data_IF_652879860591
#
_entry.id   IF_652879860591
#
_cell.length_a   1.000
_cell.length_b   1.000
_cell.length_c   1.000
_cell.angle_alpha   90.00
_cell.angle_beta   90.00
_cell.angle_gamma   90.00
#
_symmetry.space_group_name_H-M   'P 1'
#
loop_
_entity.id
_entity.type
_entity.pdbx_description
1 polymer ?
#
# COMPACT_ATOMS: atom_id res chain seq x y z
N UNK A 1 -30.38 -14.38 63.70
CA UNK A 1 -30.96 -14.30 62.61
C UNK A 1 -29.59 -14.10 61.19
N UNK A 2 -30.22 -14.92 60.58
CA UNK A 2 -28.59 -15.29 59.69
C UNK A 2 -28.91 -14.14 58.12
N UNK A 3 -27.82 -13.93 57.44
CA UNK A 3 -27.31 -12.69 57.19
C UNK A 3 -27.91 -12.23 55.46
N UNK A 4 -27.98 -11.42 54.51
CA UNK A 4 -27.72 -11.28 53.45
C UNK A 4 -27.32 -9.70 53.00
N UNK A 5 -26.30 -9.43 52.41
CA UNK A 5 -26.05 -8.87 50.83
C UNK A 5 -25.77 -7.29 50.49
N UNK A 6 -24.81 -6.74 49.81
CA UNK A 6 -24.36 -7.07 48.34
C UNK A 6 -23.07 -6.53 48.23
N UNK A 7 -22.33 -7.43 47.55
CA UNK A 7 -21.14 -7.18 46.50
C UNK A 7 -21.55 -5.79 45.45
N UNK A 8 -20.33 -4.95 45.19
CA UNK A 8 -20.18 -4.12 44.70
C UNK A 8 -18.70 -3.99 44.12
N UNK A 9 -18.04 -4.60 43.16
CA UNK A 9 -17.74 -4.57 41.83
C UNK A 9 -16.71 -4.44 41.62
N UNK A 10 -15.55 -5.05 41.31
CA UNK A 10 -14.48 -4.64 40.44
C UNK A 10 -14.94 -3.61 39.64
N UNK A 11 -14.37 -2.81 38.48
CA UNK A 11 -14.04 -2.02 37.73
C UNK A 11 -12.40 -1.83 37.44
N UNK A 12 -12.21 -3.13 36.96
CA UNK A 12 -11.01 -3.25 35.96
C UNK A 12 -11.61 -2.67 34.41
N UNK A 13 -10.59 -2.67 33.89
CA UNK A 13 -10.72 -2.32 32.40
C UNK A 13 -11.42 -0.72 31.90
N UNK A 14 -10.24 -0.08 31.70
CA UNK A 14 -10.68 1.09 30.88
C UNK A 14 -9.12 1.93 30.83
N UNK A 15 -7.90 0.83 30.47
CA UNK A 15 -6.78 0.99 30.27
C UNK A 15 -6.27 0.33 28.79
N UNK A 16 -7.13 -1.07 28.19
CA UNK A 16 -6.84 -1.39 27.12
C UNK A 16 -7.18 -1.23 25.78
N UNK A 17 -7.64 -0.27 26.08
CA UNK A 17 -8.71 0.59 24.38
C UNK A 17 -7.51 1.18 24.16
N UNK A 18 -7.04 2.02 24.66
CA UNK A 18 -5.32 2.85 24.07
C UNK A 18 -4.84 2.46 24.02
N UNK A 19 -4.16 0.87 23.98
CA UNK A 19 -3.15 0.38 23.42
C UNK A 19 -3.58 -0.20 21.95
N UNK A 20 -4.60 -0.55 21.39
CA UNK A 20 -4.51 -0.76 19.73
C UNK A 20 -4.63 0.86 18.99
N UNK A 21 -5.04 1.35 20.04
CA UNK A 21 -5.10 3.11 18.50
C UNK A 21 -3.52 3.37 17.97
N UNK A 22 -2.81 2.96 18.80
CA UNK A 22 -1.13 3.52 18.77
C UNK A 22 -0.05 2.69 17.45
N UNK A 23 -0.51 2.06 17.06
CA UNK A 23 -0.07 1.14 16.31
C UNK A 23 -0.78 1.33 14.72
N UNK A 24 -0.84 1.99 14.29
CA UNK A 24 -0.55 2.24 12.94
C UNK A 24 0.73 1.94 12.56
N UNK A 25 0.32 0.74 11.37
CA UNK A 25 1.88 0.28 11.23
C UNK A 25 3.15 1.06 10.90
N UNK A 26 3.78 1.26 11.35
CA UNK A 26 4.73 2.72 11.02
C UNK A 26 5.15 3.17 9.44
N UNK A 27 4.37 3.53 9.24
CA UNK A 27 4.52 4.27 8.02
C UNK A 27 5.33 4.59 7.71
N UNK A 28 6.34 3.88 6.61
CA UNK A 28 7.25 4.15 5.80
C UNK A 28 7.12 4.48 4.45
N UNK A 29 7.82 5.71 4.93
CA UNK A 29 7.50 7.18 4.01
C UNK A 29 8.15 6.27 2.77
N UNK A 30 9.65 5.22 2.55
CA UNK A 30 10.05 4.47 1.55
C UNK A 30 9.31 3.59 0.83
N UNK A 31 7.82 2.87 1.49
CA UNK A 31 7.21 2.23 1.30
C UNK A 31 5.96 3.11 0.53
N UNK A 32 5.65 3.76 0.99
CA UNK A 32 5.19 5.07 0.14
C UNK A 32 5.78 5.43 -1.09
N UNK A 33 6.63 5.68 -1.31
CA UNK A 33 7.14 6.36 -2.49
C UNK A 33 7.65 5.38 -3.62
N UNK A 34 7.58 3.95 -2.65
CA UNK A 34 7.61 2.63 -3.67
C UNK A 34 6.29 2.66 -4.51
N UNK A 35 5.24 2.69 -3.53
CA UNK A 35 3.73 2.14 -3.76
C UNK A 35 3.67 2.92 -4.82
N UNK A 36 3.85 4.40 -4.44
CA UNK A 36 3.42 5.36 -5.50
C UNK A 36 3.91 5.43 -6.96
N UNK A 37 5.25 5.28 -6.99
CA UNK A 37 6.20 5.26 -7.99
C UNK A 37 5.79 4.10 -8.44
N UNK A 38 5.53 2.91 -8.14
CA UNK A 38 5.16 1.35 -9.27
C UNK A 38 4.12 2.19 -9.82
N UNK A 39 2.65 2.24 -9.10
CA UNK A 39 1.95 2.63 -9.51
C UNK A 39 1.57 3.18 -11.05
N UNK A 40 2.51 4.62 -11.15
CA UNK A 40 2.39 5.57 -12.12
C UNK A 40 3.15 4.68 -13.13
N UNK A 41 4.17 3.74 -12.71
CA UNK A 41 4.77 2.82 -13.86
C UNK A 41 3.75 1.89 -14.65
N UNK A 42 3.00 0.85 -13.86
CA UNK A 42 1.91 0.39 -14.33
C UNK A 42 1.20 0.76 -14.97
N UNK A 43 1.02 2.47 -14.74
CA UNK A 43 -0.30 3.09 -15.56
C UNK A 43 0.26 3.52 -16.87
N UNK A 44 1.77 3.92 -16.73
CA UNK A 44 2.49 3.91 -18.27
C UNK A 44 2.66 2.96 -18.88
N UNK A 45 3.00 1.83 -18.43
CA UNK A 45 3.07 0.34 -19.12
C UNK A 45 1.75 0.11 -19.46
N UNK A 46 0.89 0.11 -19.03
CA UNK A 46 -0.60 -0.56 -19.64
C UNK A 46 -0.74 1.03 -20.69
N UNK A 47 -0.36 1.86 -21.25
CA UNK A 47 -0.55 2.89 -21.92
C UNK A 47 0.12 2.75 -23.20
N UNK A 48 1.58 2.17 -23.07
CA UNK A 48 2.48 1.54 -24.10
C UNK A 48 2.88 0.17 -24.43
N UNK A 49 2.58 -0.40 -25.90
CA UNK A 49 2.42 -1.42 -25.70
C UNK A 49 4.13 -2.07 -26.28
N UNK A 50 4.93 -0.80 -26.33
CA UNK A 50 6.43 -1.04 -26.93
C UNK A 50 7.21 -0.07 -26.03
N UNK A 51 8.39 -1.06 -25.61
CA UNK A 51 9.12 0.69 -25.13
C UNK A 51 10.35 1.11 -25.99
N UNK A 52 9.41 2.44 -25.99
CA UNK A 52 10.11 3.36 -26.78
C UNK A 52 10.77 4.29 -26.29
N UNK A 53 11.98 5.20 -27.05
CA UNK A 53 12.36 6.25 -26.19
C UNK A 53 11.61 7.00 -25.62
N UNK A 54 10.39 7.66 -26.26
CA UNK A 54 9.41 8.19 -25.30
C UNK A 54 9.07 7.87 -24.24
N UNK A 55 8.54 6.58 -23.95
CA UNK A 55 8.21 5.47 -22.93
C UNK A 55 9.15 6.02 -21.84
N UNK A 56 10.97 5.92 -22.27
CA UNK A 56 11.86 5.77 -21.61
C UNK A 56 11.67 6.91 -20.74
N UNK A 57 11.78 8.12 -21.51
CA UNK A 57 11.85 9.79 -21.08
C UNK A 57 10.47 9.65 -19.87
N UNK A 58 9.45 9.21 -20.36
CA UNK A 58 8.71 9.33 -19.63
C UNK A 58 8.81 8.42 -18.28
N UNK A 59 9.06 7.22 -17.87
CA UNK A 59 9.34 6.16 -16.78
C UNK A 59 10.74 7.19 -16.14
N UNK A 60 11.43 8.00 -16.62
CA UNK A 60 12.82 8.31 -16.27
C UNK A 60 12.23 9.80 -15.20
N UNK A 61 11.28 10.21 -16.01
CA UNK A 61 10.20 11.39 -15.70
C UNK A 61 9.47 11.28 -14.26
N UNK A 62 8.84 10.26 -14.44
CA UNK A 62 8.10 9.29 -13.04
C UNK A 62 8.94 9.10 -12.09
N UNK A 63 10.03 8.41 -12.63
CA UNK A 63 10.98 8.02 -11.00
C UNK A 63 11.57 9.61 -10.61
N UNK A 64 12.19 10.83 -11.61
CA UNK A 64 12.66 11.84 -10.93
C UNK A 64 11.14 12.60 -9.72
N UNK A 65 10.62 12.46 -10.39
CA UNK A 65 9.14 12.89 -9.49
C UNK A 65 9.02 12.47 -7.87
N UNK A 66 9.48 11.22 -8.17
CA UNK A 66 10.01 10.92 -6.31
C UNK A 66 10.86 10.80 -6.13
N UNK A 67 11.46 11.55 -6.83
CA UNK A 67 13.30 11.20 -5.94
C UNK A 67 13.81 9.97 -5.86
N UNK A 68 13.54 9.15 -7.18
CA UNK A 68 14.28 7.69 -7.22
C UNK A 68 14.60 8.04 -8.86
N UNK A 69 16.02 6.66 -8.65
CA UNK A 69 16.62 6.08 -9.70
C UNK A 69 16.35 5.07 -9.84
N UNK A 70 16.31 4.44 -11.37
CA UNK A 70 15.72 3.20 -11.79
C UNK A 70 16.57 2.16 -10.63
N UNK A 71 18.06 2.39 -10.20
CA UNK A 71 18.75 1.98 -9.28
C UNK A 71 18.66 1.55 -8.00
N UNK A 72 17.84 2.91 -7.48
CA UNK A 72 17.62 3.04 -6.17
C UNK A 72 15.60 2.34 -5.95
N UNK A 73 15.01 2.39 -7.08
CA UNK A 73 13.67 1.30 -7.15
C UNK A 73 14.35 -0.13 -6.99
N UNK A 74 15.27 -0.90 -7.89
CA UNK A 74 15.58 -1.99 -7.44
C UNK A 74 16.12 -2.36 -6.74
N UNK A 75 16.54 -1.37 -5.47
CA UNK A 75 17.16 -1.82 -4.71
C UNK A 75 15.92 -1.97 -3.51
N UNK A 76 15.36 -1.00 -3.45
CA UNK A 76 14.08 -0.91 -2.78
C UNK A 76 13.01 -2.21 -2.92
N UNK A 77 13.29 -2.95 -4.40
CA UNK A 77 12.38 -4.17 -4.57
C UNK A 77 13.13 -5.44 -3.69
N UNK A 78 14.68 -5.30 -3.71
CA UNK A 78 15.50 -6.02 -3.45
C UNK A 78 15.44 -6.34 -1.92
N UNK A 79 15.15 -5.13 -1.17
CA UNK A 79 14.66 -4.90 0.05
C UNK A 79 13.54 -5.41 0.56
N UNK A 80 12.33 -4.70 0.17
CA UNK A 80 11.32 -5.90 -0.20
C UNK A 80 11.23 -7.08 -0.05
N UNK A 81 12.14 -7.81 -0.71
CA UNK A 81 11.94 -9.03 -0.88
C UNK A 81 12.42 -10.06 -0.26
N UNK A 82 13.46 -9.21 1.03
CA UNK A 82 13.69 -9.98 2.18
C UNK A 82 12.93 -10.27 3.20
N UNK A 83 11.50 -9.68 2.62
CA UNK A 83 9.93 -9.61 4.03
C UNK A 83 8.62 -10.44 3.22
N UNK A 84 8.93 -11.63 2.80
CA UNK A 84 7.53 -11.98 1.64
C UNK A 84 6.15 -11.52 2.30
N UNK A 85 5.95 -11.52 4.02
CA UNK A 85 5.08 -10.81 4.29
C UNK A 85 4.61 -9.24 4.08
N UNK A 86 6.12 -8.81 4.13
CA UNK A 86 5.50 -6.94 3.73
C UNK A 86 5.50 -6.57 2.15
N UNK A 87 6.22 -7.39 1.74
CA UNK A 87 6.00 -7.55 -0.21
C UNK A 87 4.64 -8.02 -0.09
N UNK A 88 3.67 -8.90 0.28
CA UNK A 88 2.57 -8.98 -0.13
C UNK A 88 1.37 -8.01 0.30
N UNK A 89 1.57 -7.10 1.49
CA UNK A 89 0.96 -5.84 1.95
C UNK A 89 1.32 -4.78 1.18
N UNK A 90 2.53 -4.59 0.87
CA UNK A 90 2.87 -3.48 0.17
C UNK A 90 2.36 -3.79 -1.37
N UNK A 91 2.07 -5.40 -2.23
CA UNK A 91 1.14 -5.08 -3.63
C UNK A 91 0.05 -4.97 -3.73
N UNK A 92 -0.53 -5.28 -2.19
CA UNK A 92 -2.24 -5.34 -2.31
C UNK A 92 -2.90 -3.77 -2.07
N UNK A 93 -1.05 -2.81 -1.86
CA UNK A 93 -1.64 -1.17 -1.33
C UNK A 93 -1.25 -0.37 -3.01
N UNK A 94 -0.50 -1.53 -3.93
CA UNK A 94 0.01 -1.15 -5.13
C UNK A 94 -1.43 -1.53 -5.85
N UNK A 95 -1.92 -2.55 -5.56
CA UNK A 95 -3.49 -2.79 -6.33
C UNK A 95 -4.25 -2.21 -5.82
N UNK A 96 -4.74 -1.85 -5.03
CA UNK A 96 -5.61 -0.83 -4.77
C UNK A 96 -5.48 0.78 -5.12
N UNK A 97 -4.17 0.97 -5.22
CA UNK A 97 -3.97 2.23 -5.68
C UNK A 97 -4.18 2.17 -7.05
N UNK A 98 -3.88 1.39 -8.03
CA UNK A 98 -3.64 1.18 -9.23
C UNK A 98 -5.09 1.37 -9.51
N UNK A 99 -6.25 0.67 -8.84
CA UNK A 99 -7.61 0.50 -9.33
C UNK A 99 -8.12 1.46 -9.07
N UNK A 100 -7.86 2.60 -8.24
CA UNK A 100 -8.18 3.56 -7.70
C UNK A 100 -7.93 4.70 -8.81
N UNK A 101 -6.78 4.82 -9.61
CA UNK A 101 -6.04 5.39 -10.35
C UNK A 101 -6.90 5.21 -11.53
N UNK A 102 -6.96 4.31 -12.08
CA UNK A 102 -7.68 3.45 -13.29
C UNK A 102 -9.09 4.06 -12.92
N UNK A 103 -9.79 3.81 -12.37
CA UNK A 103 -10.99 3.97 -12.07
C UNK A 103 -11.18 5.88 -12.18
N UNK A 104 -10.28 6.14 -12.10
CA UNK A 104 -10.09 8.11 -11.81
C UNK A 104 -9.77 8.46 -12.98
N UNK A 105 -9.04 7.60 -13.86
CA UNK A 105 -8.75 8.47 -15.33
C UNK A 105 -9.62 7.61 -16.30
N UNK A 106 -11.13 6.82 -16.19
CA UNK A 106 -11.63 6.22 -16.60
C UNK A 106 -10.98 5.00 -17.62
N UNK A 107 -10.04 4.16 -17.08
CA UNK A 107 -9.32 2.74 -17.55
C UNK A 107 -10.18 1.73 -16.52
N UNK A 108 -9.97 0.58 -18.00
CA UNK A 108 -10.80 -0.75 -17.00
C UNK A 108 -9.93 -0.83 -15.93
N UNK A 109 -10.20 -1.07 -14.89
CA UNK A 109 -9.82 -2.02 -14.12
C UNK A 109 -9.54 -3.31 -14.06
N UNK A 110 -8.76 -3.83 -13.39
CA UNK A 110 -8.34 -5.21 -13.04
C UNK A 110 -9.54 -6.13 -12.50
N UNK A 111 -10.82 -6.03 -12.27
CA UNK A 111 -11.29 -6.72 -12.10
C UNK A 111 -13.04 -6.74 -12.43
N UNK A 112 -12.72 -6.95 -14.01
CA UNK A 112 -13.99 -7.16 -14.82
C UNK A 112 -13.61 -8.29 -16.21
N UNK A 113 -13.02 -9.66 -15.36
CA UNK A 113 -13.24 -10.59 -16.07
C UNK A 113 -14.17 -11.94 -15.99
N UNK A 114 -15.58 -11.18 -16.26
CA UNK A 114 -16.50 -12.12 -15.71
C UNK A 114 -17.49 -11.42 -17.21
N UNK A 115 -17.33 -11.31 -18.21
CA UNK A 115 -17.50 -10.93 -19.79
C UNK A 115 -18.15 -12.57 -20.89
N UNK A 116 -19.10 -13.15 -20.31
CA UNK A 116 -19.34 -14.26 -20.90
C UNK A 116 -19.20 -15.20 -22.19
#
# INVERSE_FOLDING_TARGET
>A
MRPIVTITLIVAISATVAYFVLQEPERNPREDIFVNSYVELMLLWSQSDTVSASYLVKRDSILAGFGLTDSSLMALKRELNQDPERLIEIWDRVELQLNARRESLGLPTGADSTKE
#
